data_IF_245369830368
#
_entry.id   IF_245369830368
#
_cell.length_a   1.000
_cell.length_b   1.000
_cell.length_c   1.000
_cell.angle_alpha   90.00
_cell.angle_beta   90.00
_cell.angle_gamma   90.00
#
_symmetry.space_group_name_H-M   'P 1'
#
loop_
_entity.id
_entity.type
_entity.pdbx_description
1 polymer ?
#
# COMPACT_ATOMS: atom_id res chain seq x y z
N UNK A 1 8.49 -13.03 -11.58
CA UNK A 1 8.97 -12.15 -10.95
C UNK A 1 7.21 -11.64 -9.75
N UNK A 2 7.59 -11.49 -8.91
CA UNK A 2 6.41 -11.24 -7.17
C UNK A 2 5.44 -9.84 -8.23
N UNK A 3 6.14 -9.09 -8.92
CA UNK A 3 4.69 -8.34 -9.59
C UNK A 3 5.07 -8.32 -11.28
N UNK A 4 4.68 -9.58 -12.14
CA UNK A 4 3.85 -9.58 -13.21
C UNK A 4 4.92 -9.53 -14.05
N UNK A 5 6.46 -9.00 -14.21
CA UNK A 5 7.01 -8.12 -15.26
C UNK A 5 7.90 -9.44 -15.85
N UNK A 6 7.97 -10.60 -15.59
CA UNK A 6 8.84 -11.59 -15.72
C UNK A 6 10.38 -11.31 -15.56
N UNK A 7 10.77 -10.43 -14.77
CA UNK A 7 11.83 -10.03 -14.10
C UNK A 7 12.10 -10.28 -12.71
N UNK A 8 13.35 -11.13 -12.20
CA UNK A 8 13.12 -10.53 -10.32
C UNK A 8 13.95 -9.66 -10.03
N UNK A 9 14.59 -8.58 -11.32
CA UNK A 9 15.52 -7.69 -10.45
C UNK A 9 15.01 -6.48 -9.52
N UNK A 10 15.36 -6.66 -8.32
CA UNK A 10 15.27 -5.26 -7.61
C UNK A 10 15.26 -4.11 -7.94
N UNK A 11 14.59 -3.52 -8.23
CA UNK A 11 14.47 -2.07 -8.95
C UNK A 11 14.52 -1.11 -7.28
N UNK A 12 15.35 0.30 -7.20
CA UNK A 12 15.15 1.27 -6.50
C UNK A 12 16.61 1.85 -5.69
N UNK A 13 17.79 0.80 -6.06
CA UNK A 13 18.77 0.59 -4.93
C UNK A 13 19.58 1.34 -4.76
N UNK A 14 19.58 3.07 -4.79
CA UNK A 14 21.26 3.62 -4.36
C UNK A 14 20.86 4.70 -4.12
N UNK A 15 21.66 5.41 -2.96
CA UNK A 15 21.79 6.63 -2.79
C UNK A 15 22.31 7.53 -3.57
N UNK A 16 21.67 8.44 -4.15
CA UNK A 16 22.47 9.69 -5.09
C UNK A 16 21.58 9.53 -6.85
N UNK A 17 20.77 8.49 -6.73
CA UNK A 17 19.81 8.30 -7.86
C UNK A 17 18.87 9.58 -8.02
N UNK A 18 19.50 9.99 -9.26
CA UNK A 18 18.09 10.87 -9.73
C UNK A 18 16.79 10.10 -10.67
N UNK A 19 16.59 9.06 -10.43
CA UNK A 19 15.63 7.89 -10.63
C UNK A 19 15.20 6.92 -10.12
N UNK A 20 15.39 7.23 -8.70
CA UNK A 20 15.12 6.07 -7.97
C UNK A 20 13.93 6.43 -7.70
N UNK A 21 13.40 5.25 -8.02
CA UNK A 21 11.87 4.60 -7.67
C UNK A 21 10.58 5.32 -7.82
N UNK A 22 10.60 6.63 -8.46
CA UNK A 22 9.35 7.24 -8.69
C UNK A 22 9.09 7.37 -10.43
N UNK A 23 9.52 7.52 -11.36
CA UNK A 23 9.52 7.76 -12.81
C UNK A 23 9.82 6.60 -13.28
N UNK A 24 10.45 5.58 -13.16
CA UNK A 24 10.48 4.44 -13.94
C UNK A 24 9.99 3.15 -13.82
N UNK A 25 9.14 3.78 -12.61
CA UNK A 25 7.92 2.35 -12.10
C UNK A 25 6.67 2.72 -13.25
N UNK A 26 6.24 1.55 -13.89
CA UNK A 26 5.00 1.83 -14.65
C UNK A 26 3.96 1.59 -13.60
N UNK A 27 3.11 2.72 -13.59
CA UNK A 27 1.89 2.96 -12.53
C UNK A 27 0.56 1.70 -13.39
N UNK A 28 0.27 1.17 -12.54
CA UNK A 28 -0.74 -0.23 -12.85
C UNK A 28 -2.86 0.75 -12.31
N UNK A 29 -3.26 0.97 -13.53
CA UNK A 29 -4.04 1.43 -13.42
C UNK A 29 -5.48 0.33 -12.93
N UNK A 30 -5.47 0.58 -11.96
CA UNK A 30 -7.05 0.25 -10.96
C UNK A 30 -8.16 0.75 -11.68
N UNK A 31 -8.57 0.37 -12.90
CA UNK A 31 -10.04 0.97 -13.26
C UNK A 31 -10.73 -0.37 -13.19
N UNK A 32 -11.88 -0.52 -12.46
CA UNK A 32 -13.01 -1.20 -12.24
C UNK A 32 -13.88 -0.39 -13.31
N UNK A 33 -14.34 -1.00 -13.94
CA UNK A 33 -16.03 -0.56 -14.84
C UNK A 33 -16.90 -0.12 -13.74
N UNK A 34 -17.31 0.93 -13.02
CA UNK A 34 -18.16 1.74 -12.54
C UNK A 34 -17.60 1.94 -10.92
N UNK A 35 -17.09 1.23 -10.52
CA UNK A 35 -16.94 1.77 -9.11
C UNK A 35 -15.47 2.14 -8.83
N UNK A 36 -15.58 3.97 -9.35
CA UNK A 36 -14.60 4.44 -8.83
C UNK A 36 -14.78 5.12 -7.46
N UNK A 37 -13.61 4.73 -6.58
CA UNK A 37 -13.88 5.19 -5.07
C UNK A 37 -13.76 6.53 -5.07
N UNK A 38 -14.91 7.55 -4.74
CA UNK A 38 -15.02 8.25 -4.73
C UNK A 38 -13.69 9.29 -3.59
N UNK A 39 -12.94 8.98 -3.28
CA UNK A 39 -12.28 8.90 -2.80
C UNK A 39 -10.57 8.44 -2.96
N UNK A 40 -9.68 8.75 -3.20
CA UNK A 40 -7.81 8.66 -3.50
C UNK A 40 -7.36 8.49 -2.05
N UNK A 41 -6.20 7.95 -2.84
CA UNK A 41 -5.09 7.30 -1.53
C UNK A 41 -4.65 8.53 -1.63
N UNK A 42 -3.95 9.46 -0.44
CA UNK A 42 -3.32 10.67 -1.07
C UNK A 42 -2.09 10.68 0.28
N UNK A 43 -1.84 9.79 1.00
CA UNK A 43 -0.38 8.81 1.44
C UNK A 43 -0.79 7.52 2.01
N UNK A 44 1.00 6.79 2.04
CA UNK A 44 0.74 5.36 2.76
C UNK A 44 2.06 5.28 3.44
N UNK A 45 1.90 4.89 4.62
CA UNK A 45 2.72 4.13 5.21
C UNK A 45 3.37 2.56 5.94
N UNK A 46 4.09 2.03 5.80
CA UNK A 46 4.22 0.52 5.61
C UNK A 46 5.55 0.40 7.13
N UNK A 47 5.13 -0.75 7.44
CA UNK A 47 5.66 -1.16 8.58
C UNK A 47 6.02 -2.35 8.68
N UNK A 48 6.37 -3.24 9.65
CA UNK A 48 6.87 -4.48 9.41
C UNK A 48 6.26 -5.65 9.46
N UNK A 49 4.72 -5.48 9.82
CA UNK A 49 3.41 -6.06 9.31
C UNK A 49 2.40 -4.88 9.18
N UNK A 50 2.43 -3.78 9.21
CA UNK A 50 1.36 -2.96 9.02
C UNK A 50 1.42 -1.76 8.36
N UNK A 51 0.36 -1.55 7.34
CA UNK A 51 0.30 -1.00 6.78
C UNK A 51 -0.69 0.08 6.61
N UNK A 52 -0.67 1.50 6.41
CA UNK A 52 -1.71 2.05 6.75
C UNK A 52 -1.83 3.73 5.27
N UNK A 53 -2.92 3.80 5.00
CA UNK A 53 -3.42 4.92 3.93
C UNK A 53 -4.54 6.02 4.32
N UNK A 54 -3.74 7.10 3.96
CA UNK A 54 -4.52 8.26 4.05
C UNK A 54 -5.57 8.40 3.01
N UNK A 55 -6.46 8.74 3.09
CA UNK A 55 -7.36 9.20 2.22
C UNK A 55 -8.12 10.31 2.02
N UNK A 56 -8.51 10.91 0.60
CA UNK A 56 -8.80 12.16 0.56
C UNK A 56 -9.94 13.15 1.06
N UNK A 57 -10.55 12.27 1.70
CA UNK A 57 -11.58 12.66 2.67
C UNK A 57 -10.88 12.86 4.46
N UNK A 58 -9.42 12.53 4.52
CA UNK A 58 -8.80 12.53 5.59
C UNK A 58 -9.49 11.02 6.61
N UNK A 59 -10.07 10.17 5.96
CA UNK A 59 -9.90 8.93 6.73
C UNK A 59 -8.69 8.21 6.50
N UNK A 60 -8.50 7.23 7.91
CA UNK A 60 -7.92 6.38 7.56
C UNK A 60 -7.89 5.17 7.79
N UNK A 61 -7.07 4.49 6.92
CA UNK A 61 -7.52 2.50 6.87
C UNK A 61 -5.93 1.86 6.86
N UNK A 62 -5.79 0.73 8.27
CA UNK A 62 -4.72 0.81 8.53
C UNK A 62 -5.23 -1.19 8.21
N UNK A 63 -3.87 -2.01 7.99
CA UNK A 63 -4.51 -3.13 7.75
C UNK A 63 -2.91 -3.93 7.87
N UNK A 64 -2.70 -5.02 8.00
CA UNK A 64 -1.92 -6.14 8.07
C UNK A 64 -2.02 -6.76 9.88
N UNK A 65 -0.54 -7.13 10.20
CA UNK A 65 -0.32 -7.41 12.21
C UNK A 65 -0.94 -6.68 12.83
N UNK A 66 -1.77 -7.38 13.92
CA UNK A 66 -2.03 -5.93 15.04
C UNK A 66 -2.00 -6.91 16.38
N UNK A 67 -1.20 -7.53 16.06
CA UNK A 67 -0.58 -8.53 17.90
C UNK A 67 -0.45 -7.17 18.85
N UNK A 68 -0.66 -6.16 18.78
CA UNK A 68 0.35 -4.99 19.55
C UNK A 68 -0.95 -3.76 19.97
N UNK A 69 -2.09 -4.14 18.97
CA UNK A 69 -2.63 -2.91 18.68
C UNK A 69 -2.24 -2.11 17.78
N UNK A 70 -1.56 -2.76 17.28
CA UNK A 70 -0.53 -0.96 15.97
C UNK A 70 -1.99 -0.69 14.84
N UNK A 71 -2.72 -1.24 14.68
CA UNK A 71 -3.64 -0.83 13.79
C UNK A 71 -5.05 0.36 14.38
N UNK A 72 -4.92 0.46 15.71
CA UNK A 72 -5.67 1.81 16.47
C UNK A 72 -7.28 1.30 16.52
N UNK A 73 -7.65 0.37 16.13
CA UNK A 73 -9.06 -0.40 16.27
C UNK A 73 -9.48 -0.66 17.83
N UNK A 74 -8.90 -0.51 18.62
CA UNK A 74 -9.12 -0.63 19.75
C UNK A 74 -9.28 -2.04 20.43
N UNK A 75 -8.41 -3.45 19.50
CA UNK A 75 -8.44 -4.41 19.66
C UNK A 75 -7.02 -5.08 19.02
N UNK A 76 -6.88 -6.48 18.93
CA UNK A 76 -5.46 -7.13 18.82
C UNK A 76 -5.76 -7.76 17.63
N UNK A 77 -6.74 -7.84 16.86
CA UNK A 77 -7.20 -8.96 15.66
C UNK A 77 -6.85 -8.34 14.07
N UNK A 78 -6.13 -9.36 13.77
CA UNK A 78 -5.42 -8.81 12.33
C UNK A 78 -6.72 -8.54 11.40
N UNK A 79 -5.91 -7.76 10.38
CA UNK A 79 -7.45 -7.16 9.14
C UNK A 79 -6.44 -7.29 7.92
N UNK A 80 -6.91 -7.59 7.16
CA UNK A 80 -6.47 -7.51 5.33
C UNK A 80 -5.99 -9.29 5.04
N UNK A 81 -6.40 -10.16 5.71
CA UNK A 81 -6.48 -11.57 4.76
C UNK A 81 -7.51 -11.78 4.47
N UNK A 82 -8.65 -10.81 3.89
CA UNK A 82 -10.10 -11.11 3.12
C UNK A 82 -10.49 -12.39 3.19
N UNK A 83 -11.24 -12.85 4.30
CA UNK A 83 -12.22 -13.91 4.01
C UNK A 83 -13.06 -13.30 5.07
N UNK A 84 -14.27 -12.13 5.12
CA UNK A 84 -15.69 -12.37 4.49
C UNK A 84 -15.78 -10.76 4.51
#
# INVERSE_FOLDING_TARGET
GRLGYGSQDSRGTGPGSSTGMGSNLPYVRLTTSGNHYTYTVTDIEVGVGTTCVIMSNNDIVCWGDNGIGQLGYGDTEDRGDGQT
#
